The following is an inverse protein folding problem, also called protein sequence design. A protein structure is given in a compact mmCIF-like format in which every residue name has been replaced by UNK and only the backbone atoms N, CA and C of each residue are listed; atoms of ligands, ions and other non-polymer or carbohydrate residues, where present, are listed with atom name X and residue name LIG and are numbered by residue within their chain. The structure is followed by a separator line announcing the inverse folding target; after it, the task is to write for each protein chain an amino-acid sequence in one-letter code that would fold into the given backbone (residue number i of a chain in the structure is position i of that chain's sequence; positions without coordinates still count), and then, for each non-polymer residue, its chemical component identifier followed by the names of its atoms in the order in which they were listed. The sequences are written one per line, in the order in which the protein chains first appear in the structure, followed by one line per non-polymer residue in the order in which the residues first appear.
data_IF_135819093107
#
_entry.id   IF_135819093107
#
_cell.length_a   1.000
_cell.length_b   1.000
_cell.length_c   1.000
_cell.angle_alpha   90.00
_cell.angle_beta   90.00
_cell.angle_gamma   90.00
#
_symmetry.space_group_name_H-M   'P 1'
#
loop_
_entity.id
_entity.type
_entity.pdbx_description
1 polymer ?
#
# COMPACT_ATOMS: atom_id res chain seq x y z
N UNK A 1 1.95 -8.78 -4.90
CA UNK A 1 2.38 -7.32 -4.78
C UNK A 1 1.85 -6.45 -5.49
N UNK A 2 1.18 -6.82 -6.64
CA UNK A 2 0.21 -5.48 -7.67
C UNK A 2 -1.04 -5.03 -7.03
N UNK A 3 -1.57 -5.35 -5.52
CA UNK A 3 -2.80 -5.12 -4.89
C UNK A 3 -2.86 -3.99 -4.14
N UNK A 4 -1.34 -3.21 -3.71
CA UNK A 4 -2.25 -2.26 -2.62
C UNK A 4 -1.37 -0.68 -3.71
N UNK A 5 -1.91 -0.48 -4.64
CA UNK A 5 -1.97 1.15 -4.72
C UNK A 5 -2.77 1.79 -5.26
N UNK A 6 -3.62 2.98 -5.19
CA UNK A 6 -4.14 3.90 -5.82
C UNK A 6 -5.00 4.91 -5.03
N UNK A 7 -4.49 6.23 -5.80
CA UNK A 7 -4.37 7.63 -5.11
C UNK A 7 -4.56 8.46 -3.73
N UNK A 8 -3.75 9.38 -3.96
CA UNK A 8 -3.79 10.90 -2.70
C UNK A 8 -3.75 12.01 -4.02
N UNK A 9 -5.09 13.05 -3.36
CA UNK A 9 -5.10 14.25 -3.87
C UNK A 9 -6.04 14.94 -3.31
N UNK A 10 -5.85 15.82 -2.11
CA UNK A 10 -5.50 17.09 -1.85
C UNK A 10 -6.87 17.64 -1.37
N UNK A 11 -6.65 18.89 0.05
CA UNK A 11 -7.18 20.40 -0.31
C UNK A 11 -7.69 20.35 1.62
N UNK A 12 -6.92 21.79 2.33
CA UNK A 12 -7.02 22.23 3.44
C UNK A 12 -7.93 22.78 3.89
N UNK A 13 -7.33 23.56 5.49
CA UNK A 13 -7.50 24.58 6.14
C UNK A 13 -7.61 24.31 7.22
N UNK A 14 -7.75 25.07 8.90
CA UNK A 14 -6.40 25.22 9.59
C UNK A 14 -7.22 25.79 11.14
N UNK A 15 -6.71 25.40 11.82
CA UNK A 15 -6.24 26.49 13.34
C UNK A 15 -6.24 26.22 14.31
N UNK A 16 -5.86 26.06 15.76
CA UNK A 16 -4.61 26.63 16.58
C UNK A 16 -5.15 26.28 18.40
N UNK A 17 -4.83 25.88 19.08
CA UNK A 17 -3.10 25.84 19.91
C UNK A 17 -3.68 25.62 21.21
N UNK A 18 -2.04 24.99 21.44
CA UNK A 18 -1.93 24.97 23.37
C UNK A 18 -1.55 24.17 24.20
N UNK A 19 -0.28 23.90 24.84
CA UNK A 19 -0.61 23.68 26.37
C UNK A 19 0.44 22.04 26.35
N UNK A 20 1.25 21.95 26.59
CA UNK A 20 2.24 20.28 26.67
C UNK A 20 1.44 19.51 28.33
N UNK A 21 0.48 18.76 28.39
CA UNK A 21 0.83 17.82 29.45
C UNK A 21 0.97 16.52 29.14
N UNK A 22 1.83 15.69 30.07
CA UNK A 22 2.33 14.33 29.83
C UNK A 22 1.69 13.61 29.43
N UNK A 23 1.81 12.96 28.71
CA UNK A 23 0.89 11.69 28.29
C UNK A 23 0.95 10.68 29.51
N UNK A 24 -0.47 9.79 29.90
CA UNK A 24 -1.20 9.36 30.50
C UNK A 24 -0.16 7.52 30.22
N UNK A 25 0.14 6.67 31.17
CA UNK A 25 0.45 5.63 31.20
C UNK A 25 -0.56 5.08 30.22
N UNK A 26 -0.36 3.62 29.36
CA UNK A 26 -1.53 2.83 28.77
C UNK A 26 -2.12 2.09 29.86
N UNK A 27 -3.75 2.11 29.42
CA UNK A 27 -4.69 1.38 29.87
C UNK A 27 -4.60 0.23 29.98
N UNK A 28 -4.65 -0.84 30.80
CA UNK A 28 -4.62 -2.82 30.42
C UNK A 28 -5.71 -2.62 29.68
N UNK A 29 -5.63 -2.86 28.73
CA UNK A 29 -6.51 -3.19 27.48
C UNK A 29 -6.81 -4.89 27.73
N UNK A 30 -8.22 -5.12 28.57
CA UNK A 30 -8.68 -6.33 28.57
C UNK A 30 -9.16 -5.96 26.77
N UNK A 31 -9.00 -7.54 26.19
CA UNK A 31 -9.46 -7.50 25.31
C UNK A 31 -11.21 -7.78 25.18
N UNK A 32 -11.44 -6.95 24.46
CA UNK A 32 -13.00 -6.85 24.06
C UNK A 32 -13.50 -8.15 23.80
N UNK A 33 -14.33 -8.97 23.90
CA UNK A 33 -14.56 -10.08 23.13
C UNK A 33 -15.08 -9.77 21.69
N UNK A 34 -14.31 -10.53 21.04
CA UNK A 34 -14.77 -10.09 19.35
C UNK A 34 -16.34 -10.82 19.81
N UNK A 35 -17.26 -9.83 19.15
CA UNK A 35 -18.36 -10.45 19.01
C UNK A 35 -18.49 -11.22 17.45
N UNK A 36 -19.07 -12.25 17.73
CA UNK A 36 -18.90 -13.55 17.11
C UNK A 36 -19.74 -12.71 15.52
N UNK A 37 -19.20 -12.72 14.48
CA UNK A 37 -19.50 -12.27 13.16
C UNK A 37 -21.07 -12.59 12.82
N UNK A 38 -22.03 -11.99 12.13
CA UNK A 38 -23.17 -12.40 12.00
C UNK A 38 -22.88 -14.15 11.02
N UNK A 39 -24.09 -14.81 11.36
CA UNK A 39 -23.49 -15.99 11.03
C UNK A 39 -23.18 -16.24 9.50
N UNK A 40 -22.17 -16.63 9.17
CA UNK A 40 -21.92 -17.28 7.75
C UNK A 40 -23.27 -17.29 6.77
N UNK A 41 -23.44 -16.30 5.84
CA UNK A 41 -24.48 -16.70 5.22
C UNK A 41 -24.40 -18.05 4.44
N UNK A 42 -25.73 -19.13 4.75
CA UNK A 42 -25.33 -20.42 3.82
C UNK A 42 -25.57 -20.27 2.15
N UNK A 43 -25.61 -19.35 1.92
CA UNK A 43 -25.50 -19.06 0.47
C UNK A 43 -24.20 -19.77 -0.55
N UNK A 44 -24.47 -20.22 -1.50
CA UNK A 44 -23.51 -20.81 -2.72
C UNK A 44 -22.29 -19.66 -2.97
N UNK A 45 -22.98 -18.18 -2.78
CA UNK A 45 -21.69 -17.43 -3.34
C UNK A 45 -20.76 -17.10 -1.76
N UNK A 46 -21.64 -16.91 -0.44
CA UNK A 46 -20.48 -17.22 0.66
C UNK A 46 -19.35 -18.09 0.52
N UNK A 47 -20.03 -19.17 0.25
CA UNK A 47 -19.07 -20.71 0.35
C UNK A 47 -17.60 -20.30 -0.99
N UNK A 48 -17.91 -20.21 -1.86
CA UNK A 48 -17.12 -18.87 -3.01
C UNK A 48 -16.17 -18.20 -2.19
N UNK A 49 -16.72 -17.46 -1.90
CA UNK A 49 -15.86 -16.13 -0.97
C UNK A 49 -15.24 -16.55 -0.22
N UNK A 50 -15.61 -17.85 1.03
CA UNK A 50 -14.33 -18.27 2.24
C UNK A 50 -13.40 -19.08 1.49
N UNK A 51 -13.56 -19.89 0.47
CA UNK A 51 -12.36 -20.60 -0.50
C UNK A 51 -11.29 -19.66 -0.94
N UNK A 52 -12.55 -18.63 -1.75
CA UNK A 52 -11.47 -17.64 -2.16
C UNK A 52 -10.37 -16.82 -1.15
N UNK A 53 -11.19 -16.05 0.49
CA UNK A 53 -10.46 -15.92 1.12
C UNK A 53 -9.65 -16.81 1.43
N UNK A 54 -9.77 -17.50 1.75
CA UNK A 54 -8.66 -18.98 2.43
C UNK A 54 -7.47 -18.98 1.38
N UNK A 55 -7.69 -19.31 0.28
CA UNK A 55 -6.80 -19.15 -0.99
C UNK A 55 -5.79 -17.86 -1.16
N UNK A 56 -6.25 -16.89 -0.93
CA UNK A 56 -5.66 -15.28 -1.20
C UNK A 56 -4.91 -15.16 0.45
N UNK A 57 -5.06 -15.87 1.59
CA UNK A 57 -4.24 -16.04 2.83
C UNK A 57 -3.28 -16.66 2.37
N UNK A 58 -3.22 -17.91 1.68
CA UNK A 58 -1.96 -18.60 0.84
C UNK A 58 -1.38 -17.99 0.70
N UNK A 59 -2.20 -17.75 -0.95
CA UNK A 59 -0.77 -16.84 -1.83
C UNK A 59 -0.19 -15.50 -1.36
N UNK A 60 -0.79 -14.73 -0.24
CA UNK A 60 -0.27 -13.74 0.32
C UNK A 60 -0.63 -13.83 1.82
N UNK A 61 0.65 -14.46 2.11
CA UNK A 61 1.06 -14.68 3.29
C UNK A 61 1.70 -13.34 4.21
N UNK A 62 1.90 -11.88 3.61
CA UNK A 62 2.51 -10.59 4.49
C UNK A 62 0.78 -10.37 4.37
N UNK A 63 -0.39 -10.08 3.86
CA UNK A 63 -1.56 -9.36 4.12
C UNK A 63 -2.16 -10.43 4.98
N UNK A 64 -2.19 -11.67 4.84
CA UNK A 64 -2.76 -12.59 5.90
C UNK A 64 -2.21 -12.48 7.49
N UNK A 65 -0.79 -12.20 7.76
CA UNK A 65 -0.35 -11.63 8.74
C UNK A 65 -0.10 -10.64 9.36
N UNK A 66 -0.41 -9.52 8.59
CA UNK A 66 -1.02 -7.94 8.95
C UNK A 66 -2.73 -8.07 9.32
N UNK A 67 -3.54 -8.99 8.83
CA UNK A 67 -4.53 -9.35 9.55
C UNK A 67 -4.74 -10.09 10.73
N UNK A 68 -3.56 -10.43 11.08
CA UNK A 68 -3.67 -11.25 12.35
C UNK A 68 -3.36 -12.86 12.36
N UNK A 69 -3.22 -13.40 10.76
CA UNK A 69 -2.96 -14.61 10.56
C UNK A 69 -1.22 -14.92 11.49
N UNK A 70 -0.78 -15.24 12.53
CA UNK A 70 0.14 -15.95 13.23
C UNK A 70 0.71 -16.79 12.57
N UNK A 71 0.14 -18.20 11.62
CA UNK A 71 0.83 -18.80 11.02
C UNK A 71 1.41 -18.49 9.71
N UNK A 72 0.50 -17.38 8.73
CA UNK A 72 1.35 -16.63 8.17
C UNK A 72 2.63 -15.67 7.78
N UNK A 73 2.49 -15.53 9.60
CA UNK A 73 4.53 -14.84 9.65
C UNK A 73 5.32 -15.81 9.36
N UNK A 74 5.80 -17.04 9.26
CA UNK A 74 6.64 -17.74 8.77
C UNK A 74 6.88 -17.94 7.25
N UNK A 75 5.78 -17.33 6.60
CA UNK A 75 5.82 -17.81 5.13
C UNK A 75 6.35 -16.36 4.21
N UNK A 76 6.32 -16.43 2.93
CA UNK A 76 6.35 -15.88 1.93
C UNK A 76 5.96 -16.37 1.16
N UNK A 77 5.16 -14.93 0.02
CA UNK A 77 4.38 -14.80 -1.27
C UNK A 77 5.49 -16.24 -2.42
N UNK A 78 5.39 -16.94 -3.16
CA UNK A 78 5.44 -17.37 -4.20
C UNK A 78 5.37 -16.95 -5.75
N UNK A 79 6.07 -16.54 -5.96
CA UNK A 79 5.86 -15.78 -7.57
C UNK A 79 6.76 -16.54 -8.70
N UNK A 80 6.78 -17.97 -8.48
CA UNK A 80 7.52 -18.54 -9.30
C UNK A 80 6.94 -18.68 -10.65
N UNK A 81 7.03 -19.12 -11.55
CA UNK A 81 6.33 -19.67 -12.76
C UNK A 81 5.08 -20.85 -12.13
N UNK A 82 5.31 -21.57 -11.71
CA UNK A 82 4.65 -22.79 -11.31
C UNK A 82 3.45 -22.44 -10.43
N UNK A 83 3.51 -21.74 -8.97
CA UNK A 83 2.87 -20.99 -8.54
C UNK A 83 1.82 -20.29 -9.35
N UNK A 84 2.16 -19.47 -10.06
CA UNK A 84 1.35 -18.52 -10.51
C UNK A 84 0.28 -18.98 -11.49
N UNK A 85 1.00 -20.17 -12.05
CA UNK A 85 0.18 -21.44 -13.47
C UNK A 85 -0.74 -22.31 -12.39
N UNK A 86 -0.68 -22.41 -10.62
CA UNK A 86 -1.36 -22.78 -10.13
C UNK A 86 -2.42 -21.87 -9.60
N UNK A 87 -1.64 -20.84 -9.33
CA UNK A 87 -3.12 -19.54 -9.23
C UNK A 87 -4.04 -19.38 -10.39
N UNK A 88 -3.28 -19.24 -11.52
CA UNK A 88 -4.69 -19.19 -12.87
C UNK A 88 -5.56 -20.20 -12.64
N UNK A 89 -5.23 -21.54 -12.53
CA UNK A 89 -5.48 -22.72 -12.38
C UNK A 89 -6.80 -22.48 -11.34
N UNK A 90 -6.25 -22.31 -9.98
CA UNK A 90 -7.35 -21.63 -8.77
C UNK A 90 -8.16 -20.65 -9.16
N UNK A 91 -7.72 -19.38 -9.92
CA UNK A 91 -8.48 -18.51 -10.49
C UNK A 91 -9.66 -18.89 -11.43
N UNK A 92 -9.54 -19.92 -12.43
CA UNK A 92 -10.46 -20.05 -13.44
C UNK A 92 -11.34 -21.41 -12.76
N UNK A 93 -11.22 -21.79 -11.56
CA UNK A 93 -11.85 -22.61 -11.12
C UNK A 93 -12.76 -21.94 -9.96
N UNK A 94 -12.69 -20.67 -9.10
CA UNK A 94 -13.47 -19.52 -8.73
C UNK A 94 -14.74 -19.12 -10.02
N UNK A 95 -13.67 -18.66 -10.81
CA UNK A 95 -14.89 -18.06 -11.88
C UNK A 95 -15.83 -19.16 -12.37
N UNK A 96 -15.50 -20.80 -13.05
CA UNK A 96 -16.40 -21.19 -12.75
C UNK A 96 -17.31 -21.98 -11.72
N UNK A 97 -17.21 -21.57 -10.83
CA UNK A 97 -18.06 -21.78 -9.67
C UNK A 97 -18.94 -20.78 -9.38
N UNK A 98 -18.59 -19.65 -9.59
CA UNK A 98 -19.49 -18.33 -9.23
C UNK A 98 -20.15 -17.69 -10.44
N UNK A 99 -19.72 -18.32 -12.01
CA UNK A 99 -20.83 -18.77 -13.08
C UNK A 99 -21.99 -19.99 -12.91
N UNK A 100 -21.71 -20.97 -12.22
CA UNK A 100 -22.39 -22.07 -12.02
C UNK A 100 -23.17 -22.18 -10.90
N UNK A 101 -23.65 -20.55 -10.34
CA UNK A 101 -24.24 -20.35 -9.30
C UNK A 101 -25.99 -20.35 -10.19
N UNK A 102 -26.76 -20.80 -9.80
CA UNK A 102 -28.00 -20.68 -10.32
C UNK A 102 -29.27 -19.96 -9.32
N UNK A 103 -30.68 -19.68 -10.43
CA UNK A 103 -31.79 -19.02 -9.53
C UNK A 103 -31.27 -17.76 -8.75
N UNK A 104 -32.62 -17.15 -8.44
CA UNK A 104 -32.29 -15.90 -7.77
C UNK A 104 -31.40 -15.18 -6.86
N UNK A 105 -30.45 -14.38 -6.74
CA UNK A 105 -29.66 -14.20 -5.01
C UNK A 105 -30.19 -13.01 -4.79
N UNK A 106 -30.18 -13.03 -3.52
CA UNK A 106 -30.22 -11.40 -2.85
C UNK A 106 -29.22 -10.30 -3.43
N UNK A 107 -29.46 -8.97 -2.89
CA UNK A 107 -28.61 -8.17 -3.39
C UNK A 107 -27.96 -7.95 -2.90
N UNK A 108 -27.16 -8.66 -1.70
CA UNK A 108 -25.90 -8.91 -1.41
C UNK A 108 -25.13 -9.71 -1.99
N UNK A 109 -25.47 -11.05 -2.13
CA UNK A 109 -24.84 -12.10 -2.99
C UNK A 109 -24.81 -11.77 -4.18
N UNK A 110 -25.84 -11.03 -4.59
CA UNK A 110 -25.63 -10.58 -6.14
C UNK A 110 -24.70 -9.57 -6.41
N UNK A 111 -24.41 -8.97 -5.87
CA UNK A 111 -23.42 -7.89 -5.49
C UNK A 111 -21.48 -8.84 -5.09
N UNK A 112 -21.99 -9.60 -4.16
CA UNK A 112 -20.97 -10.06 -4.31
C UNK A 112 -19.94 -10.90 -4.76
N UNK A 113 -21.03 -11.89 -5.72
CA UNK A 113 -20.52 -12.72 -6.64
C UNK A 113 -20.34 -11.77 -8.26
N UNK A 114 -20.73 -10.37 -8.38
CA UNK A 114 -20.54 -9.38 -9.41
C UNK A 114 -18.67 -9.01 -9.10
N UNK A 115 -18.83 -8.39 -7.76
CA UNK A 115 -17.60 -7.48 -7.83
C UNK A 115 -16.27 -9.53 -7.67
N UNK A 116 -16.83 -9.98 -7.41
CA UNK A 116 -15.63 -11.07 -6.86
C UNK A 116 -15.29 -11.62 -8.71
N UNK A 117 -16.45 -11.63 -9.36
CA UNK A 117 -16.06 -12.06 -10.77
C UNK A 117 -14.73 -11.00 -11.77
N UNK A 118 -15.31 -10.19 -11.17
CA UNK A 118 -14.69 -8.99 -11.46
C UNK A 118 -13.14 -8.94 -11.42
N UNK A 119 -12.80 -9.17 -9.88
CA UNK A 119 -11.61 -9.12 -9.32
C UNK A 119 -10.75 -10.33 -9.63
N UNK A 120 -11.67 -11.89 -9.63
CA UNK A 120 -10.76 -12.97 -10.38
C UNK A 120 -10.61 -12.18 -11.63
N UNK A 121 -11.65 -11.79 -12.87
CA UNK A 121 -10.95 -12.01 -13.84
C UNK A 121 -10.15 -10.82 -14.38
N UNK A 122 -9.79 -9.91 -13.94
CA UNK A 122 -8.83 -9.07 -13.98
C UNK A 122 -7.44 -9.61 -13.67
N UNK A 123 -7.24 -10.06 -12.30
CA UNK A 123 -5.93 -10.72 -11.76
C UNK A 123 -5.19 -12.28 -12.76
N UNK A 124 -6.87 -12.57 -13.25
CA UNK A 124 -6.21 -13.54 -14.29
C UNK A 124 -5.98 -13.13 -15.39
N UNK A 125 -6.20 -11.73 -16.05
CA UNK A 125 -5.92 -11.55 -16.96
C UNK A 125 -3.96 -11.13 -17.46
N UNK A 126 -4.22 -10.56 -15.90
CA UNK A 126 -2.67 -10.18 -15.39
C UNK A 126 -1.83 -11.27 -15.46
N UNK A 127 -2.31 -11.93 -15.00
CA UNK A 127 -1.41 -13.56 -14.49
C UNK A 127 -1.12 -13.86 -16.18
N UNK A 128 -1.94 -14.10 -16.69
CA UNK A 128 -2.07 -14.76 -18.21
C UNK A 128 -1.40 -13.66 -19.55
N UNK A 129 -0.96 -12.44 -18.66
CA UNK A 129 -0.29 -11.58 -19.74
C UNK A 129 1.36 -11.47 -18.95
N UNK A 130 1.55 -12.18 -18.23
CA UNK A 130 2.72 -12.58 -17.44
C UNK A 130 3.60 -11.18 -16.53
N UNK A 131 2.48 -10.50 -16.08
CA UNK A 131 3.15 -9.09 -15.29
C UNK A 131 4.48 -9.19 -14.62
N UNK A 132 4.77 -10.61 -13.75
CA UNK A 132 5.89 -10.77 -12.79
C UNK A 132 6.98 -10.57 -13.48
N UNK A 133 6.85 -10.60 -14.74
CA UNK A 133 8.12 -10.32 -15.49
C UNK A 133 8.78 -8.38 -15.27
N UNK A 134 8.42 -8.05 -15.09
CA UNK A 134 8.08 -6.29 -14.72
C UNK A 134 7.63 -6.39 -12.75
N UNK A 135 8.71 -6.60 -12.48
CA UNK A 135 8.23 -7.03 -10.72
C UNK A 135 8.67 -5.97 -10.13
N UNK A 136 9.18 -4.70 -10.31
CA UNK A 136 9.31 -3.53 -10.02
C UNK A 136 9.33 -2.16 -10.44
N UNK A 137 9.25 -1.53 -9.66
CA UNK A 137 9.12 0.61 -10.13
C UNK A 137 10.39 1.43 -9.55
N UNK A 138 9.93 2.60 -9.53
CA UNK A 138 10.51 3.43 -8.38
C UNK A 138 9.75 3.82 -7.01
N UNK A 139 8.47 2.88 -7.54
CA UNK A 139 7.95 3.55 -5.91
C UNK A 139 7.61 1.60 -5.02
N UNK A 140 7.54 0.63 -6.04
CA UNK A 140 6.49 -0.45 -5.52
C UNK A 140 7.43 -1.70 -6.03
N UNK A 141 7.95 -2.76 -5.36
CA UNK A 141 8.62 -3.68 -5.86
C UNK A 141 9.42 -4.71 -5.34
N UNK A 142 9.79 -6.02 -5.02
CA UNK A 142 9.95 -6.82 -4.30
C UNK A 142 11.24 -6.71 -4.09
N UNK A 143 12.29 -5.07 -4.41
CA UNK A 143 13.52 -4.58 -3.75
C UNK A 143 13.20 -3.95 -3.01
N UNK A 144 11.64 -3.13 -2.54
CA UNK A 144 11.67 -2.44 -1.16
C UNK A 144 11.03 -3.55 0.05
N UNK A 145 10.50 -4.61 -0.77
CA UNK A 145 9.62 -5.53 0.10
C UNK A 145 10.54 -5.81 1.42
N UNK A 146 11.86 -5.95 1.86
CA UNK A 146 12.62 -5.92 3.20
C UNK A 146 12.20 -4.99 4.32
N UNK A 147 11.94 -3.48 4.11
CA UNK A 147 11.38 -2.56 4.61
C UNK A 147 10.19 -2.69 4.97
N UNK A 148 9.44 -3.04 3.89
CA UNK A 148 7.63 -3.39 3.79
C UNK A 148 7.67 -4.41 4.71
N UNK A 149 8.42 -5.36 4.79
CA UNK A 149 8.44 -6.87 5.60
C UNK A 149 8.15 -6.37 7.18
N UNK A 150 9.41 -5.54 7.42
CA UNK A 150 9.92 -4.97 8.65
C UNK A 150 8.95 -3.96 9.15
N UNK A 151 7.98 -2.81 8.92
CA UNK A 151 7.23 -2.23 9.20
C UNK A 151 5.82 -2.82 9.18
N UNK A 152 5.49 -3.59 8.58
CA UNK A 152 4.06 -4.91 8.54
C UNK A 152 4.37 -5.65 9.80
N UNK A 153 5.74 -5.88 10.46
CA UNK A 153 5.72 -7.27 11.69
C UNK A 153 5.62 -6.93 12.70
N UNK A 154 4.88 -7.02 13.62
CA UNK A 154 4.64 -6.97 14.81
C UNK A 154 4.58 -8.41 16.02
N UNK A 155 5.80 -8.30 16.39
CA UNK A 155 6.42 -9.20 17.62
C UNK A 155 5.19 -9.45 19.12
N UNK A 156 4.43 -10.36 18.82
CA UNK A 156 3.56 -10.49 20.56
C UNK A 156 4.22 -11.52 21.17
N UNK A 157 4.99 -12.68 21.00
CA UNK A 157 5.71 -13.02 22.07
C UNK A 157 6.62 -14.27 21.29
N UNK A 158 7.27 -15.29 21.81
CA UNK A 158 8.42 -16.34 21.18
C UNK A 158 8.29 -16.25 20.21
N UNK A 159 6.68 -17.18 19.57
CA UNK A 159 6.65 -17.80 18.78
C UNK A 159 6.47 -17.17 17.59
N UNK A 160 6.41 -15.81 17.57
CA UNK A 160 6.34 -14.60 16.70
C UNK A 160 7.28 -14.39 15.92
N UNK A 161 8.53 -14.13 17.30
CA UNK A 161 9.68 -14.23 16.65
C UNK A 161 10.12 -15.04 16.36
N UNK A 162 10.01 -16.66 16.60
CA UNK A 162 10.42 -17.65 16.28
C UNK A 162 10.39 -17.51 14.20
N UNK A 163 8.98 -17.54 13.97
CA UNK A 163 8.31 -17.16 12.92
C UNK A 163 8.84 -16.36 12.17
N UNK A 164 9.05 -15.37 12.87
CA UNK A 164 9.46 -14.00 11.84
C UNK A 164 11.39 -14.01 11.52
N UNK A 165 11.82 -15.14 12.31
CA UNK A 165 13.28 -16.12 11.94
C UNK A 165 13.51 -16.92 11.14
N UNK A 166 11.74 -17.72 10.85
CA UNK A 166 11.80 -18.58 9.79
C UNK A 166 11.67 -17.38 8.73
N UNK A 167 10.79 -16.53 8.52
CA UNK A 167 10.62 -15.92 7.57
C UNK A 167 11.57 -15.51 6.76
N UNK A 168 12.68 -14.95 7.53
CA UNK A 168 13.50 -14.10 7.12
C UNK A 168 15.13 -15.10 6.28
N UNK A 169 14.64 -16.68 6.84
CA UNK A 169 15.35 -17.28 6.15
C UNK A 169 15.02 -17.82 4.38
N UNK A 170 13.87 -17.32 4.41
CA UNK A 170 13.52 -17.48 3.15
C UNK A 170 13.52 -16.44 2.34
N UNK A 171 14.11 -15.28 2.42
CA UNK A 171 14.43 -14.06 1.46
C UNK A 171 15.32 -14.24 0.71
N UNK A 172 16.20 -15.09 1.05
CA UNK A 172 17.21 -15.27 0.02
C UNK A 172 16.80 -16.26 -1.42
N UNK A 173 15.85 -16.97 -0.93
CA UNK A 173 15.02 -17.73 -2.34
C UNK A 173 13.85 -16.89 -3.03
N UNK A 174 13.47 -15.78 -2.28
CA UNK A 174 12.38 -15.23 -2.76
C UNK A 174 13.34 -13.91 -3.83
N UNK A 175 14.00 -13.60 -3.06
CA UNK A 175 15.34 -12.57 -3.94
C UNK A 175 15.62 -13.56 -5.26
N UNK A 176 16.33 -14.48 -5.05
CA UNK A 176 16.40 -15.70 -6.93
C UNK A 176 15.62 -15.65 -7.73
N UNK A 177 14.28 -16.27 -6.95
CA UNK A 177 12.89 -15.83 -7.52
C UNK A 177 12.41 -14.73 -8.50
N UNK A 178 13.08 -13.48 -8.07
CA UNK A 178 12.16 -12.23 -8.41
C UNK A 178 13.11 -11.99 -9.29
N UNK A 179 14.39 -12.14 -8.89
CA UNK A 179 15.78 -11.78 -10.07
C UNK A 179 15.62 -12.99 -11.42
N UNK A 180 14.76 -13.80 -11.34
CA UNK A 180 14.44 -15.21 -12.20
C UNK A 180 13.23 -14.31 -13.13
N UNK A 181 12.56 -13.74 -12.69
CA UNK A 181 11.41 -13.03 -13.19
C UNK A 181 11.66 -12.27 -13.95
N UNK A 182 12.42 -11.05 -12.90
CA UNK A 182 13.16 -9.83 -14.38
C UNK A 182 14.03 -10.09 -15.36
N UNK A 183 14.40 -11.38 -14.98
CA UNK A 183 15.07 -12.01 -16.27
C UNK A 183 14.78 -12.35 -17.32
N UNK A 184 13.55 -12.92 -16.79
CA UNK A 184 12.68 -13.24 -17.61
C UNK A 184 12.00 -12.12 -18.49
N UNK A 185 11.90 -11.08 -17.96
CA UNK A 185 11.33 -10.17 -18.89
C UNK A 185 12.71 -9.18 -19.56
N UNK A 186 13.69 -9.17 -19.50
CA UNK A 186 14.75 -9.40 -20.43
C UNK A 186 14.85 -10.11 -21.30
N UNK A 187 14.81 -11.35 -21.06
CA UNK A 187 14.65 -12.38 -22.33
C UNK A 187 13.88 -12.34 -23.42
N UNK A 188 12.52 -11.56 -22.70
CA UNK A 188 11.42 -11.39 -23.82
C UNK A 188 10.88 -10.07 -23.87
N UNK A 189 12.09 -9.12 -24.09
CA UNK A 189 12.18 -7.36 -24.01
C UNK A 189 10.79 -6.87 -22.96
N UNK A 190 10.09 -7.26 -22.18
CA UNK A 190 9.11 -7.00 -21.45
C UNK A 190 9.79 -6.37 -19.91
N UNK A 191 10.58 -5.13 -20.33
CA UNK A 191 11.26 -4.12 -19.65
C UNK A 191 10.60 -3.14 -18.67
N UNK A 192 11.08 -2.63 -17.90
CA UNK A 192 11.12 -1.23 -17.20
C UNK A 192 11.70 -0.52 -17.90
N UNK A 193 11.14 1.25 -18.24
CA UNK A 193 12.07 1.95 -18.76
C UNK A 193 13.39 2.52 -18.32
N UNK A 194 14.17 2.88 -18.91
CA UNK A 194 15.71 3.15 -18.12
C UNK A 194 15.75 3.71 -17.63
N UNK A 195 14.94 5.32 -17.18
CA UNK A 195 14.82 6.08 -16.12
C UNK A 195 14.70 5.47 -14.69
N UNK A 196 13.45 4.62 -14.63
CA UNK A 196 12.47 3.97 -13.53
C UNK A 196 14.29 2.58 -13.32
N UNK A 197 14.80 2.19 -14.03
CA UNK A 197 15.94 1.07 -13.65
C UNK A 197 16.83 1.83 -13.22
N UNK A 198 17.37 3.07 -13.57
CA UNK A 198 18.14 3.80 -12.67
C UNK A 198 17.87 4.39 -11.52
N UNK A 199 16.69 4.49 -11.00
CA UNK A 199 16.27 4.97 -9.58
C UNK A 199 16.16 3.23 -8.80
N UNK A 200 15.73 2.71 -9.21
CA UNK A 200 15.96 1.26 -8.48
C UNK A 200 17.32 0.84 -8.34
N UNK A 201 18.21 0.92 -9.33
CA UNK A 201 19.36 0.80 -9.13
C UNK A 201 20.21 1.98 -8.19
N UNK A 202 19.81 2.80 -7.39
CA UNK A 202 20.02 3.55 -6.56
C UNK A 202 19.80 3.44 -5.65
N UNK A 203 18.20 3.02 -5.23
CA UNK A 203 17.66 2.58 -4.15
C UNK A 203 18.48 0.99 -3.95
N UNK A 204 18.83 0.24 -4.67
CA UNK A 204 19.28 -1.07 -4.35
C UNK A 204 21.00 -0.98 -3.71
N UNK A 205 21.36 -0.30 -4.04
CA UNK A 205 22.82 0.30 -4.09
C UNK A 205 23.07 1.17 -2.83
N UNK A 206 22.07 1.68 -2.28
CA UNK A 206 21.85 2.47 -0.72
C UNK A 206 21.61 1.40 0.12
N UNK A 207 20.88 0.27 -0.35
CA UNK A 207 20.60 -1.07 0.54
C UNK A 207 21.85 -1.86 0.54
N UNK A 208 22.70 -2.24 -0.38
CA UNK A 208 23.85 -2.92 -0.27
C UNK A 208 24.82 -2.18 0.47
N UNK A 209 25.31 -0.83 0.43
CA UNK A 209 25.90 -0.08 1.55
C UNK A 209 25.50 -0.05 2.68
N UNK A 210 24.63 -0.31 3.10
CA UNK A 210 23.91 -0.11 4.58
C UNK A 210 24.42 -1.46 5.31
N UNK A 211 25.32 -0.54 6.83
CA UNK A 211 25.73 -1.90 7.70
C UNK A 211 24.77 -3.24 7.84
N UNK A 212 24.78 -4.42 7.81
CA UNK A 212 23.94 -5.55 8.44
C UNK A 212 23.33 -5.31 9.46
N UNK A 213 23.96 -4.34 10.71
CA UNK A 213 23.42 -4.00 11.83
C UNK A 213 22.19 -3.07 12.14
N UNK A 214 22.21 -2.02 10.66
CA UNK A 214 21.45 -0.90 10.39
C UNK A 214 20.27 -1.64 9.58
N UNK A 215 20.14 -2.69 9.27
CA UNK A 215 19.51 -2.89 7.92
C UNK A 215 17.55 -3.15 8.98
N UNK A 216 16.75 -2.83 8.10
CA UNK A 216 15.26 -2.49 8.44
C UNK A 216 15.02 -3.81 9.47
N UNK A 217 15.90 -5.16 8.44
CA UNK A 217 14.41 -6.03 8.64
C UNK A 217 15.06 -6.41 10.22
N UNK A 218 15.92 -6.11 10.88
CA UNK A 218 16.05 -5.95 12.40
C UNK A 218 14.75 -4.99 13.39
N UNK A 219 14.58 -3.95 12.76
CA UNK A 219 13.33 -3.31 13.76
C UNK A 219 12.32 -3.65 14.40
N UNK A 220 11.81 -4.84 13.72
CA UNK A 220 10.78 -5.86 14.74
C UNK A 220 11.40 -6.08 15.96
N UNK A 221 12.80 -6.76 15.65
CA UNK A 221 12.86 -7.38 17.17
C UNK A 221 14.23 -6.54 18.07
N UNK A 222 13.86 -4.96 17.63
CA UNK A 222 14.41 -4.18 18.82
C UNK A 222 13.88 -3.72 20.28
N UNK A 223 12.17 -3.67 19.90
CA UNK A 223 11.97 -3.91 21.26
C UNK A 223 10.89 -5.41 21.29
N UNK A 224 11.61 -6.48 21.68
CA UNK A 224 10.59 -7.61 22.17
C UNK A 224 9.72 -7.58 23.63
N UNK A 225 8.96 -8.08 23.76
CA UNK A 225 8.17 -8.45 24.84
C UNK A 225 8.57 -8.73 25.82
N UNK A 226 8.38 -8.02 27.09
CA UNK A 226 9.14 -8.51 28.49
C UNK A 226 8.95 -9.89 28.71
N UNK A 227 7.94 -10.79 28.14
CA UNK A 227 7.53 -12.23 28.21
C UNK A 227 8.72 -12.88 27.73
N UNK A 228 9.95 -12.52 27.29
CA UNK A 228 10.73 -13.33 26.23
C UNK A 228 11.94 -12.85 27.87
N UNK A 229 12.52 -13.78 27.77
CA UNK A 229 13.97 -13.64 28.87
C UNK A 229 14.62 -12.91 28.30
N UNK A 230 16.00 -12.08 28.70
CA UNK A 230 16.49 -11.46 28.43
C UNK A 230 17.91 -11.59 27.35
N UNK A 231 17.95 -13.28 28.09
CA UNK A 231 18.95 -13.69 27.44
C UNK A 231 18.66 -14.48 26.21
N UNK A 232 17.04 -14.96 25.96
CA UNK A 232 16.97 -14.97 24.82
C UNK A 232 16.36 -14.07 23.86
N UNK A 233 16.39 -12.53 24.05
CA UNK A 233 16.15 -11.63 23.12
C UNK A 233 17.15 -11.27 22.43
N UNK A 234 18.05 -11.50 23.66
CA UNK A 234 19.30 -11.29 22.62
C UNK A 234 19.54 -12.05 21.86
N UNK A 235 19.89 -13.72 21.75
CA UNK A 235 19.62 -14.94 20.93
C UNK A 235 19.42 -14.77 20.11
N UNK A 236 18.08 -14.17 20.00
CA UNK A 236 17.21 -13.99 18.75
C UNK A 236 17.92 -12.89 17.62
N UNK A 237 18.13 -11.69 18.34
CA UNK A 237 18.56 -10.67 17.89
C UNK A 237 20.03 -11.30 17.10
N UNK A 238 20.76 -11.81 17.78
CA UNK A 238 21.95 -12.69 17.16
C UNK A 238 21.49 -13.57 15.94
N UNK A 239 20.76 -13.95 16.29
CA UNK A 239 20.20 -14.65 14.90
C UNK A 239 19.75 -13.89 13.74
N UNK A 240 18.87 -13.16 14.12
CA UNK A 240 18.14 -12.37 13.13
C UNK A 240 19.85 -11.83 12.15
N UNK A 241 21.18 -11.06 13.05
CA UNK A 241 21.68 -10.51 12.21
C UNK A 241 22.82 -11.76 11.29
N UNK A 242 22.55 -12.60 11.69
CA UNK A 242 23.18 -13.93 11.09
C UNK A 242 22.31 -14.01 9.33
N UNK A 243 21.21 -13.77 9.62
CA UNK A 243 19.90 -14.13 8.81
C UNK A 243 20.24 -13.12 7.64
N UNK A 244 20.67 -11.58 8.08
CA UNK A 244 20.46 -10.70 7.26
C UNK A 244 21.70 -11.18 6.54
N UNK A 245 23.02 -11.53 6.53
CA UNK A 245 24.05 -11.46 5.76
C UNK A 245 23.81 -12.36 4.57
N UNK A 246 23.28 -13.51 4.61
CA UNK A 246 23.05 -14.29 3.52
C UNK A 246 22.09 -13.20 2.14
N UNK A 247 20.64 -12.41 2.72
CA UNK A 247 19.98 -11.62 1.86
C UNK A 247 21.05 -10.60 1.49
N UNK A 248 21.76 -9.64 2.04
CA UNK A 248 22.69 -8.79 1.79
C UNK A 248 23.28 -9.52 0.72
N UNK A 249 23.79 -10.79 0.39
CA UNK A 249 24.19 -11.43 -0.81
C UNK A 249 23.52 -11.06 -1.75
N UNK A 250 22.11 -11.33 -1.80
CA UNK A 250 21.00 -11.54 -2.77
C UNK A 250 21.04 -9.99 -3.22
N UNK A 251 20.90 -8.63 -2.22
CA UNK A 251 20.97 -7.69 -2.56
C UNK A 251 21.70 -7.23 -3.56
N UNK A 252 23.01 -7.75 -3.26
CA UNK A 252 24.16 -7.20 -3.80
C UNK A 252 24.24 -8.07 -5.69
N UNK A 253 23.77 -9.11 -5.67
CA UNK A 253 23.53 -10.32 -6.98
C UNK A 253 22.41 -9.19 -7.66
N UNK A 254 21.43 -8.90 -6.78
CA UNK A 254 20.27 -7.86 -7.77
C UNK A 254 20.95 -6.76 -8.09
N UNK A 255 21.86 -6.47 -7.28
CA UNK A 255 22.62 -5.21 -7.93
C UNK A 255 23.03 -5.25 -9.27
N UNK A 256 23.96 -6.29 -8.84
CA UNK A 256 24.97 -6.81 -10.28
C UNK A 256 24.41 -7.10 -11.45
N UNK A 257 22.85 -7.58 -11.34
CA UNK A 257 21.82 -8.14 -12.04
C UNK A 257 21.51 -6.84 -13.00
N UNK A 258 20.95 -5.61 -12.17
CA UNK A 258 20.63 -4.48 -12.64
C UNK A 258 21.26 -3.58 -13.56
N UNK A 259 22.61 -3.69 -12.81
CA UNK A 259 24.01 -2.99 -13.40
C UNK A 259 24.29 -3.40 -15.12
N UNK A 260 24.60 -4.75 -15.20
CA UNK A 260 25.25 -5.81 -16.35
C UNK A 260 23.64 -6.32 -17.23
N UNK A 261 22.79 -6.58 -16.41
CA UNK A 261 21.63 -7.60 -17.41
C UNK A 261 20.50 -7.20 -17.61
N UNK A 262 20.29 -5.90 -16.88
CA UNK A 262 18.92 -5.24 -16.94
C UNK A 262 19.06 -3.96 -17.89
N UNK A 263 20.05 -3.55 -17.13
CA UNK A 263 19.68 -1.88 -17.44
C UNK A 263 20.50 -1.34 -19.08
N UNK A 264 21.33 -2.94 -19.49
CA UNK A 264 21.48 -2.53 -21.04
C UNK A 264 20.70 -2.87 -21.60
N UNK A 265 19.37 -3.59 -21.40
CA UNK A 265 18.32 -4.30 -22.23
C UNK A 265 16.96 -3.35 -21.68
N UNK A 266 16.75 -2.15 -20.94
CA UNK A 266 16.11 -1.05 -20.76
C UNK A 266 15.16 -0.48 -21.41
N UNK A 267 14.32 -0.37 -21.89
CA UNK A 267 13.36 0.04 -22.65
C UNK A 267 13.52 1.44 -22.45
N UNK A 268 14.11 2.37 -23.86
CA UNK A 268 14.15 3.70 -23.62
C UNK A 268 12.95 4.17 -24.05
N UNK A 269 11.69 3.93 -24.64
CA UNK A 269 10.10 4.46 -24.85
C UNK A 269 9.83 4.56 -23.38
N UNK A 270 9.13 5.34 -22.86
CA UNK A 270 7.83 5.47 -21.91
C UNK A 270 6.89 5.15 -21.70
N UNK A 271 6.19 4.95 -22.99
CA UNK A 271 5.16 3.74 -23.13
C UNK A 271 4.96 2.98 -23.33
N UNK A 272 4.49 2.09 -22.36
CA UNK A 272 4.05 0.70 -22.20
C UNK A 272 3.10 -0.04 -22.90
N UNK A 273 2.77 0.96 -24.13
CA UNK A 273 2.32 -0.13 -25.30
C UNK A 273 3.73 -0.67 -26.32
N UNK A 274 4.24 0.60 -26.27
CA UNK A 274 5.83 0.05 -26.98
C UNK A 274 6.56 -1.72 -26.33
N UNK A 275 6.00 -2.38 -25.20
CA UNK A 275 6.04 -3.59 -25.01
C UNK A 275 5.42 -4.78 -25.43
N UNK A 276 6.61 -5.60 -25.77
CA UNK A 276 5.94 -6.75 -26.28
C UNK A 276 4.00 -7.40 -25.82
N UNK A 277 3.44 -7.32 -27.00
CA UNK A 277 1.81 -7.63 -26.71
C UNK A 277 1.81 -5.98 -25.89
N UNK A 278 2.35 -4.77 -26.00
CA UNK A 278 2.22 -3.46 -24.96
C UNK A 278 0.74 -3.18 -24.91
N UNK A 279 -0.24 -3.40 -26.33
CA UNK A 279 -0.89 -2.44 -26.42
C UNK A 279 -2.49 -3.25 -25.32
N UNK A 280 -2.77 -4.92 -25.64
CA UNK A 280 -3.25 -5.83 -25.01
C UNK A 280 -2.96 -5.46 -23.04
N UNK A 281 -1.20 -5.67 -22.72
CA UNK A 281 -1.10 -4.86 -21.62
C UNK A 281 -1.49 -3.80 -20.96
N UNK A 282 -1.74 -2.78 -21.54
CA UNK A 282 -1.90 -1.08 -21.45
C UNK A 282 -3.03 -1.29 -21.05
N UNK A 283 -4.09 -2.15 -22.11
CA UNK A 283 -5.70 -2.04 -21.90
C UNK A 283 -6.38 -2.76 -20.91
N UNK A 284 -5.67 -3.64 -20.55
CA UNK A 284 -5.85 -4.48 -19.11
C UNK A 284 -5.29 -3.35 -17.88
N UNK A 285 -4.50 -2.95 -17.92
CA UNK A 285 -3.60 -1.98 -17.22
C UNK A 285 -4.80 -0.74 -16.89
N UNK A 286 -5.10 -0.33 -17.86
CA UNK A 286 -6.48 1.33 -17.85
C UNK A 286 -7.65 0.50 -17.25
N UNK A 287 -8.43 -0.46 -17.59
CA UNK A 287 -9.28 -1.54 -16.97
C UNK A 287 -9.04 -1.96 -15.59
N UNK A 288 -7.77 -2.21 -15.66
CA UNK A 288 -7.35 -2.56 -13.54
C UNK A 288 -7.93 -1.48 -12.54
N UNK A 289 -6.80 -0.42 -13.49
CA UNK A 289 -6.64 0.81 -12.75
C UNK A 289 -8.02 1.67 -12.80
N UNK A 290 -8.97 1.67 -13.88
CA UNK A 290 -10.31 2.68 -13.86
C UNK A 290 -11.57 1.57 -13.73
N UNK A 291 -11.29 0.63 -13.53
CA UNK A 291 -12.86 -0.11 -13.50
C UNK A 291 -13.39 -0.38 -14.62
N UNK A 292 -13.26 1.00 -15.60
CA UNK A 292 -13.89 0.98 -16.77
C UNK A 292 -13.66 0.40 -18.06
N UNK A 293 -14.38 0.30 -19.03
CA UNK A 293 -14.22 -0.37 -20.50
C UNK A 293 -13.92 0.91 -21.11
N UNK A 294 -13.28 2.28 -20.67
CA UNK A 294 -12.91 3.38 -21.84
C UNK A 294 -11.43 3.00 -22.27
N UNK A 295 -11.48 2.87 -23.46
CA UNK A 295 -10.16 3.18 -24.34
C UNK A 295 -9.44 4.59 -23.44
N UNK A 296 -7.72 4.18 -24.04
CA UNK A 296 -7.28 5.34 -23.56
C UNK A 296 -7.43 6.50 -24.57
N UNK A 297 -7.58 6.63 -25.76
CA UNK A 297 -8.35 7.99 -26.32
C UNK A 297 -9.30 8.36 -25.46
N UNK A 298 -10.48 7.74 -25.56
CA UNK A 298 -11.37 8.24 -24.51
C UNK A 298 -11.26 9.17 -23.08
N UNK A 299 -10.32 8.52 -22.30
CA UNK A 299 -9.94 8.77 -21.20
C UNK A 299 -9.06 9.70 -21.26
N UNK A 300 -8.27 9.92 -22.34
CA UNK A 300 -6.95 11.32 -22.92
C UNK A 300 -8.17 12.47 -23.35
N UNK A 301 -9.28 12.59 -23.90
CA UNK A 301 -10.22 13.01 -24.42
C UNK A 301 -10.85 13.54 -23.50
N UNK A 302 -11.21 12.80 -21.91
CA UNK A 302 -12.41 13.12 -20.51
C UNK A 302 -11.28 14.28 -20.09
N UNK A 303 -9.89 13.24 -19.62
CA UNK A 303 -8.71 14.59 -19.56
C UNK A 303 -9.07 15.56 -19.50
N UNK A 304 -9.04 15.76 -21.16
CA UNK A 304 -8.96 17.37 -21.46
C UNK A 304 -10.03 18.56 -21.43
N UNK A 305 -11.40 17.60 -21.42
CA UNK A 305 -12.05 18.22 -21.44
C UNK A 305 -12.80 18.79 -19.82
N UNK A 306 -12.16 17.92 -18.76
CA UNK A 306 -11.96 17.63 -17.47
C UNK A 306 -10.94 19.59 -16.93
N UNK A 307 -9.85 19.29 -17.98
CA UNK A 307 -8.98 20.12 -17.34
C UNK A 307 -9.45 21.89 -17.59
N UNK A 308 -10.08 21.87 -18.92
CA UNK A 308 -10.58 22.87 -19.20
C UNK A 308 -11.89 23.29 -18.42
N UNK A 309 -12.18 22.59 -18.22
CA UNK A 309 -13.99 22.97 -16.76
C UNK A 309 -13.54 22.99 -16.16
N UNK A 310 -12.25 22.33 -14.84
CA UNK A 310 -11.95 22.79 -13.47
C UNK A 310 -11.04 24.14 -13.36
N UNK A 311 -10.28 24.80 -14.91
CA UNK A 311 -9.80 25.89 -14.81
C UNK A 311 -10.53 26.93 -14.80
N UNK A 312 -11.81 26.63 -15.84
CA UNK A 312 -12.94 27.64 -15.47
C UNK A 312 -13.64 28.02 -14.08
N UNK A 313 -13.87 26.71 -13.52
CA UNK A 313 -14.35 26.62 -11.65
C UNK A 313 -13.63 27.27 -10.95
N UNK A 314 -12.16 26.82 -10.87
CA UNK A 314 -10.85 27.51 -10.41
C UNK A 314 -11.21 29.41 -10.49
N UNK A 315 -11.13 29.62 -11.95
CA UNK A 315 -11.48 31.28 -12.53
C UNK A 315 -12.55 31.87 -11.64
N UNK A 316 -13.52 31.31 -11.57
CA UNK A 316 -14.63 31.24 -10.60
C UNK A 316 -14.51 31.30 -9.19
N UNK A 317 -13.69 30.74 -8.75
CA UNK A 317 -13.38 30.27 -7.25
C UNK A 317 -12.65 32.01 -6.78
N UNK A 318 -11.87 31.93 -7.00
CA UNK A 318 -10.75 33.08 -7.19
C UNK A 318 -11.72 34.48 -7.49
N UNK A 319 -12.55 34.87 -8.10
CA UNK A 319 -13.93 35.93 -8.55
C UNK A 319 -14.97 35.79 -7.28
N UNK A 320 -14.80 35.09 -6.52
CA UNK A 320 -15.76 34.37 -5.74
C UNK A 320 -15.23 34.72 -3.98
N UNK A 321 -14.30 34.85 -4.22
CA UNK A 321 -12.76 34.62 -3.17
C UNK A 321 -12.90 35.86 -3.07
N UNK A 322 -12.95 37.22 -3.69
CA UNK A 322 -12.89 38.11 -4.11
C UNK A 322 -11.73 38.86 -4.25
N UNK A 323 -10.08 37.68 -5.04
CA UNK A 323 -8.95 38.26 -5.08
C UNK A 323 -9.23 39.03 -6.48
N UNK A 324 -8.20 40.08 -6.06
CA UNK A 324 -7.68 40.87 -7.38
C UNK A 324 -6.77 40.61 -7.81
N UNK A 325 -6.18 39.80 -9.24
CA UNK A 325 -5.32 39.33 -9.44
C UNK A 325 -5.31 37.71 -10.48
N UNK A 326 -4.84 38.13 -11.23
CA UNK A 326 -4.89 36.95 -11.89
C UNK A 326 -4.48 35.40 -11.18
N UNK A 327 -4.90 34.59 -12.12
CA UNK A 327 -4.73 32.91 -11.73
C UNK A 327 -3.10 32.63 -11.32
N UNK A 328 -1.88 32.75 -12.03
CA UNK A 328 -0.43 33.01 -11.23
C UNK A 328 -0.24 33.90 -9.86
N UNK A 329 -1.01 34.89 -10.23
CA UNK A 329 -1.22 35.65 -8.65
C UNK A 329 -1.40 35.15 -7.81
N UNK A 330 -2.81 34.84 -7.99
CA UNK A 330 -3.53 33.60 -6.44
C UNK A 330 -2.91 32.36 -6.06
N UNK A 331 -2.10 31.62 -7.18
CA UNK A 331 -1.58 30.43 -6.93
C UNK A 331 0.13 31.29 -5.86
N UNK A 332 0.46 32.32 -6.33
CA UNK A 332 1.47 32.96 -5.40
C UNK A 332 0.92 33.24 -3.59
N UNK A 333 -0.06 34.04 -4.08
CA UNK A 333 -0.94 34.31 -2.77
C UNK A 333 -0.98 32.82 -1.72
N UNK A 334 -1.84 31.75 -2.37
CA UNK A 334 -2.13 30.24 -1.87
C UNK A 334 -0.22 29.86 -1.32
N UNK A 335 0.55 30.18 -2.19
CA UNK A 335 2.08 29.53 -1.70
C UNK A 335 2.72 30.20 -0.73
N UNK A 336 2.72 31.65 -0.49
CA UNK A 336 3.40 32.42 -0.09
C UNK A 336 2.51 33.07 1.51
N UNK A 337 1.49 33.44 1.66
CA UNK A 337 0.63 34.13 2.30
C UNK A 337 0.74 32.93 3.90
N UNK A 338 1.26 33.35 4.97
CA UNK A 338 1.23 32.64 6.46
C UNK A 338 0.36 32.27 6.89
N UNK A 339 -0.77 32.47 6.60
CA UNK A 339 -2.01 32.51 6.83
C UNK A 339 -2.64 31.16 6.37
N UNK A 340 -2.02 30.51 5.62
CA UNK A 340 -2.28 29.10 4.91
C UNK A 340 -1.19 27.75 5.64
N UNK A 341 -0.35 28.24 6.63
CA UNK A 341 0.34 27.31 7.22
C UNK A 341 0.38 27.16 8.08
N UNK A 342 1.05 26.04 9.13
CA UNK A 342 1.13 26.18 10.74
C UNK A 342 2.49 26.48 11.18
N UNK A 343 3.30 26.28 12.23
CA UNK A 343 4.70 26.90 12.33
C UNK A 343 5.34 25.79 13.25
N UNK A 344 4.14 24.35 13.39
CA UNK A 344 4.38 23.52 14.38
C UNK A 344 4.03 22.11 14.02
N UNK A 345 4.38 21.13 14.13
CA UNK A 345 3.73 19.70 13.49
C UNK A 345 2.57 19.47 14.77
N UNK A 346 2.60 19.99 15.95
CA UNK A 346 1.43 19.54 16.80
C UNK A 346 0.36 20.01 16.08
N UNK A 347 0.16 21.50 15.85
CA UNK A 347 -0.44 22.65 15.27
C UNK A 347 -1.45 22.00 13.83
N UNK A 348 -0.43 21.40 13.28
CA UNK A 348 -0.76 20.11 12.05
C UNK A 348 -1.95 18.83 12.34
N UNK A 349 -1.34 18.33 13.27
CA UNK A 349 -2.20 17.06 13.80
C UNK A 349 -3.61 17.60 14.52
N UNK A 350 -2.87 18.43 15.29
CA UNK A 350 -4.68 19.03 16.18
C UNK A 350 -5.57 19.91 15.11
N UNK A 351 -4.96 20.44 13.58
CA UNK A 351 -5.99 20.60 12.86
C UNK A 351 -6.50 19.03 11.88
N UNK A 352 -5.65 18.09 11.66
CA UNK A 352 -6.05 17.30 11.54
C UNK A 352 -7.23 16.41 12.00
N UNK A 353 -6.97 16.25 13.58
CA UNK A 353 -7.90 15.40 14.07
C UNK A 353 -9.28 16.17 14.36
N UNK A 354 -8.96 17.75 14.61
CA UNK A 354 -10.36 18.99 14.49
C UNK A 354 -11.04 18.51 13.34
N UNK A 355 -10.33 18.37 11.96
CA UNK A 355 -11.49 18.49 11.03
C UNK A 355 -11.93 16.93 10.89
N UNK A 356 -10.97 15.78 10.92
CA UNK A 356 -11.80 14.67 10.90
C UNK A 356 -13.25 14.24 12.12
N UNK A 357 -13.14 14.87 13.09
CA UNK A 357 -14.41 14.74 14.57
C UNK A 357 -15.40 15.99 13.50
N UNK A 358 -15.44 16.84 13.02
CA UNK A 358 -16.44 17.31 12.22
C UNK A 358 -16.97 16.24 10.73
N UNK A 359 -16.04 15.77 10.33
CA UNK A 359 -16.70 14.82 9.22
C UNK A 359 -17.19 13.58 9.66
N UNK A 360 -16.73 12.92 11.35
CA UNK A 360 -17.05 11.98 12.11
C UNK A 360 -18.80 12.40 12.68
N UNK A 361 -19.14 13.64 12.43
CA UNK A 361 -20.86 14.39 12.67
C UNK A 361 -21.36 14.49 11.83
N UNK A 362 -20.70 14.13 10.36
CA UNK A 362 -21.46 13.88 9.04
C UNK A 362 -21.87 12.45 8.71
N UNK A 363 -21.27 11.82 9.09
CA UNK A 363 -21.08 10.19 8.94
C UNK A 363 -22.32 9.49 8.70
N UNK A 364 -22.82 9.82 9.59
CA UNK A 364 -23.93 9.26 10.31
C UNK A 364 -25.52 9.82 9.09
N UNK A 365 -25.23 10.79 8.88
CA UNK A 365 -26.18 11.21 7.43
C UNK A 365 -26.13 11.05 6.08
N UNK A 366 -24.57 10.55 6.06
CA UNK A 366 -24.23 10.83 4.42
C UNK A 366 -24.16 8.43 4.21
N UNK A 367 -24.06 7.83 5.15
CA UNK A 367 -23.98 6.60 5.16
C UNK A 367 -24.62 5.88 6.26
N UNK A 368 -25.72 4.56 5.30
CA UNK A 368 -26.87 3.29 6.05
C UNK A 368 -25.73 2.68 6.89
N UNK A 369 -24.34 2.86 7.14
CA UNK A 369 -23.19 1.45 7.43
C UNK A 369 -22.00 2.16 8.12
N UNK A 370 -21.72 1.62 9.09
CA UNK A 370 -20.33 2.63 9.25
C UNK A 370 -19.44 1.93 9.96
N UNK A 371 -18.12 1.46 9.49
CA UNK A 371 -16.87 0.78 9.90
C UNK A 371 -17.23 1.12 11.44
N UNK A 372 -16.82 -0.31 11.96
CA UNK A 372 -16.79 -0.14 13.43
C UNK A 372 -15.60 0.08 14.03
N UNK A 373 -14.11 -0.27 13.39
CA UNK A 373 -12.70 -0.31 13.92
C UNK A 373 -12.81 1.67 13.73
N UNK A 374 -12.36 2.35 14.76
CA UNK A 374 -11.92 3.20 14.61
C UNK A 374 -10.52 3.63 13.93
N UNK A 375 -10.46 4.95 13.64
CA UNK A 375 -8.92 5.63 13.06
C UNK A 375 -8.54 6.68 14.26
N UNK A 376 -6.90 6.86 14.10
CA UNK A 376 -6.36 7.87 14.50
C UNK A 376 -5.47 8.77 13.45
N UNK A 377 -5.79 9.91 13.85
CA UNK A 377 -4.41 10.93 13.15
C UNK A 377 -3.30 10.83 14.12
N UNK A 378 -2.42 10.23 13.13
CA UNK A 378 -0.69 9.76 13.79
C UNK A 378 -0.01 10.48 12.50
N UNK A 379 1.40 11.13 13.08
CA UNK A 379 2.49 11.16 12.34
C UNK A 379 3.30 10.19 11.72
N UNK A 380 3.52 10.84 10.52
CA UNK A 380 4.52 9.58 9.57
C UNK A 380 5.84 9.76 10.51
N UNK A 381 6.39 8.17 10.47
CA UNK A 381 7.39 8.07 10.94
C UNK A 381 8.76 9.17 10.70
N UNK A 382 9.46 9.28 11.54
CA UNK A 382 10.71 10.73 11.33
C UNK A 382 11.77 10.16 10.01
N UNK A 383 11.73 8.65 10.33
CA UNK A 383 12.90 8.09 9.57
C UNK A 383 12.43 7.96 8.26
N UNK A 384 10.95 7.91 8.06
CA UNK A 384 10.15 8.10 6.47
C UNK A 384 10.19 9.34 6.24
N UNK A 385 9.58 9.83 6.80
CA UNK A 385 8.96 11.37 6.28
C UNK A 385 9.22 12.06 5.09
N UNK A 386 10.58 11.92 5.07
CA UNK A 386 11.52 12.89 4.19
C UNK A 386 11.40 12.55 2.84
N UNK A 387 11.13 11.06 2.66
CA UNK A 387 10.89 10.63 0.84
C UNK A 387 9.69 9.79 1.46
N UNK A 388 8.60 10.04 1.93
CA UNK A 388 6.69 10.06 2.12
C UNK A 388 6.22 10.95 1.47
N UNK A 389 5.40 10.49 1.16
CA UNK A 389 3.75 11.18 0.36
C UNK A 389 3.56 12.66 1.45
N UNK A 390 2.34 13.38 1.22
CA UNK A 390 1.90 14.53 2.41
C UNK A 390 0.84 13.70 3.39
N UNK A 391 0.38 12.65 2.98
CA UNK A 391 -0.50 11.54 4.01
C UNK A 391 -0.79 10.10 3.54
N UNK A 392 -1.03 8.98 4.05
CA UNK A 392 -1.75 8.44 3.36
C UNK A 392 -2.60 7.19 4.77
N UNK A 393 -3.31 6.60 4.09
CA UNK A 393 -3.89 5.65 4.74
C UNK A 393 -3.86 4.44 5.74
N UNK A 394 -3.76 4.19 6.58
CA UNK A 394 -2.91 2.90 7.49
C UNK A 394 -4.29 2.26 7.95
N UNK A 395 -4.67 1.26 7.26
CA UNK A 395 -5.96 0.27 7.63
C UNK A 395 -5.73 -0.32 8.80
N UNK A 396 -5.23 -0.23 9.87
CA UNK A 396 -4.92 -0.96 10.83
C UNK A 396 -4.99 -2.37 10.89
N UNK A 397 -5.28 -3.21 12.34
CA UNK A 397 -5.41 -4.29 12.29
C UNK A 397 -6.22 -5.15 13.23
N UNK A 398 -7.45 -5.05 13.42
CA UNK A 398 -8.82 -5.44 13.96
C UNK A 398 -8.51 -6.19 15.03
N UNK A 399 -8.33 -7.62 14.47
CA UNK A 399 -7.38 -8.73 15.22
C UNK A 399 -6.47 -8.87 15.91
N UNK A 400 -5.44 -7.59 15.79
CA UNK A 400 -4.82 -6.95 16.70
C UNK A 400 -4.94 -6.12 17.83
N UNK A 401 -6.20 -5.51 17.94
CA UNK A 401 -6.31 -4.20 18.43
C UNK A 401 -5.81 -3.27 18.09
N UNK A 402 -5.59 -2.99 16.48
CA UNK A 402 -4.73 -1.53 16.25
C UNK A 402 -6.03 -1.10 15.09
N UNK A 403 -6.21 0.46 15.63
CA UNK A 403 -6.84 1.31 14.67
C UNK A 403 -6.23 1.47 13.37
N UNK A 404 -7.18 1.64 12.44
CA UNK A 404 -6.51 2.58 11.46
C UNK A 404 -6.33 4.04 11.72
N UNK A 405 -5.31 4.23 10.56
CA UNK A 405 -4.46 5.63 10.56
C UNK A 405 -4.93 6.87 10.02
N UNK A 406 -4.86 7.96 9.78
CA UNK A 406 -4.55 8.84 9.12
C UNK A 406 -3.19 9.09 9.32
N UNK A 407 -2.22 8.85 8.54
CA UNK A 407 -0.71 8.88 8.77
C UNK A 407 -0.42 10.35 8.12
N UNK A 408 -0.02 11.55 8.71
CA UNK A 408 -0.11 12.63 8.58
C UNK A 408 1.48 13.17 7.84
N UNK A 409 2.26 13.66 6.92
CA UNK A 409 3.21 14.12 7.01
C UNK A 409 3.49 15.62 7.93
N UNK A 410 4.78 15.49 8.83
CA UNK A 410 4.65 17.03 9.42
C UNK A 410 6.04 17.53 9.15
N UNK A 411 6.96 16.78 8.43
CA UNK A 411 8.23 17.13 7.80
C UNK A 411 7.55 18.85 6.59
N UNK A 412 8.42 19.93 6.46
CA UNK A 412 8.36 20.52 5.68
C UNK A 412 7.00 21.08 5.72
N UNK A 413 6.59 21.98 6.81
CA UNK A 413 4.99 22.11 6.97
C UNK A 413 5.14 23.45 6.05
N UNK A 414 6.21 24.53 5.63
CA UNK A 414 6.11 25.45 4.03
C UNK A 414 5.43 24.77 2.71
N UNK A 415 5.70 23.61 2.75
CA UNK A 415 4.84 22.19 2.17
C UNK A 415 3.55 21.96 2.30
N UNK A 416 2.64 21.83 3.38
CA UNK A 416 1.95 21.69 3.71
C UNK A 416 0.79 22.60 4.12
N UNK A 417 0.19 22.81 2.90
CA UNK A 417 -0.54 24.10 3.11
C UNK A 417 -2.15 23.75 3.65
N UNK A 418 -2.76 24.49 5.04
CA UNK A 418 -3.91 23.75 5.26
C UNK A 418 -5.18 23.87 4.62
N UNK A 419 -4.74 24.80 3.47
CA UNK A 419 -6.47 24.24 2.19
C UNK A 419 -6.33 23.09 1.72
N UNK A 420 -5.55 22.14 2.20
CA UNK A 420 -5.32 20.87 1.26
C UNK A 420 -6.25 19.55 2.36
N UNK A 421 -6.40 20.46 3.67
CA UNK A 421 -6.30 19.44 4.60
C UNK A 421 -8.01 18.73 4.46
N UNK A 422 -8.51 19.48 4.06
CA UNK A 422 -9.88 18.87 4.22
C UNK A 422 -10.28 17.77 3.23
N UNK A 423 -9.59 17.87 1.73
CA UNK A 423 -9.65 16.81 0.83
C UNK A 423 -9.01 15.80 1.15
N UNK A 424 -7.51 15.92 1.40
CA UNK A 424 -6.93 14.75 2.17
C UNK A 424 -7.09 14.00 3.25
N UNK A 425 -8.05 14.45 3.92
CA UNK A 425 -8.72 14.47 5.59
C UNK A 425 -9.87 13.23 5.28
N UNK A 426 -10.68 13.73 4.03
CA UNK A 426 -11.42 12.46 3.47
C UNK A 426 -11.22 12.11 2.74
N UNK A 427 -10.16 11.63 2.22
CA UNK A 427 -9.68 10.36 1.11
C UNK A 427 -8.58 9.51 2.12
N UNK A 428 -8.21 10.23 3.00
CA UNK A 428 -6.92 9.34 3.83
C UNK A 428 -7.76 8.82 5.44
N UNK A 429 -8.67 9.12 5.70
CA UNK A 429 -9.50 9.07 6.99
C UNK A 429 -10.53 8.10 7.02
N UNK A 430 -11.47 8.50 5.79
CA UNK A 430 -12.71 7.57 5.66
C UNK A 430 -12.83 7.12 4.59
N UNK A 431 -11.94 6.82 3.79
CA UNK A 431 -12.15 5.96 2.02
C UNK A 431 -13.33 4.58 2.24
#
# INVERSE_FOLDING_TARGET
MIRAFLLSLVLAIALHQGGRAAAPPPLPVAAAPILPNSPASSSPVAAVIADYDAFERRVDPIEASRDGDRDALSRLPDDSPSALAAEVTAFEGFKARLKAIRGPLDGEDDLNRTFLLRVIGDDLEGLKLDVARINFDAYDGFHLFPTELAEGTQIRDRADADAYLTRLSLLPAFYETEIANARRGVATGFTQPKPTVEVVVAIVAKQVARPAVDDPLLTPLTTLPATIPAAEQARIRDRALMLVAPIKAEQAKLLSFLKTDYLPYARTSLAARDLPNGEAYYRWAVRHHTTTDMTPDEIHDLGTREVKRIREEMEQAIKDAGFKGSFQDFQHFLHTDPQFYVTTREALLEKAAIFNKRVDDALPREFGRLPRLPFAVREIPRESEESATTAYYDAGAPALGVAGGFMVNTSHLDQRPLYELPALALHESEP
#
